data_IF_448087274863
#
_entry.id   IF_448087274863
#
_cell.length_a   1.000
_cell.length_b   1.000
_cell.length_c   1.000
_cell.angle_alpha   90.00
_cell.angle_beta   90.00
_cell.angle_gamma   90.00
#
_symmetry.space_group_name_H-M   'P 1'
#
loop_
_entity.id
_entity.type
_entity.pdbx_description
1 polymer ?
#
# COMPACT_ATOMS: atom_id res chain seq x y z
N UNK A 1 -2.55 67.99 -39.97
CA UNK A 1 -3.47 67.31 -39.48
C UNK A 1 -3.21 65.70 -39.54
N UNK A 2 -2.30 65.25 -38.39
CA UNK A 2 -2.30 63.90 -38.43
C UNK A 2 -2.79 63.31 -37.50
N UNK A 3 -3.43 61.99 -38.17
CA UNK A 3 -4.64 61.12 -37.50
C UNK A 3 -3.75 59.84 -36.89
N UNK A 4 -3.26 59.94 -35.01
CA UNK A 4 -2.77 58.87 -34.36
C UNK A 4 -3.89 57.83 -34.15
N UNK A 5 -3.74 56.86 -34.53
CA UNK A 5 -4.32 55.39 -34.45
C UNK A 5 -4.29 54.53 -32.99
N UNK A 6 -4.58 54.76 -32.03
CA UNK A 6 -4.65 54.28 -31.25
C UNK A 6 -4.65 52.66 -31.07
N UNK A 7 -3.48 51.88 -30.82
CA UNK A 7 -3.43 50.06 -30.62
C UNK A 7 -3.76 49.74 -29.57
N UNK A 8 -4.62 49.65 -28.71
CA UNK A 8 -4.77 49.03 -27.49
C UNK A 8 -4.12 47.72 -27.83
N UNK A 9 -3.34 47.48 -27.34
CA UNK A 9 -2.70 46.03 -27.01
C UNK A 9 -3.36 45.33 -26.19
N UNK A 10 -4.54 44.74 -26.58
CA UNK A 10 -4.95 43.97 -25.77
C UNK A 10 -4.02 42.82 -25.08
N UNK A 11 -3.33 42.92 -23.71
CA UNK A 11 -2.54 41.61 -22.97
C UNK A 11 -3.38 41.06 -22.80
N UNK A 12 -3.94 39.52 -23.44
CA UNK A 12 -4.44 38.27 -23.08
C UNK A 12 -3.49 38.08 -22.09
N UNK A 13 -4.08 38.11 -21.03
CA UNK A 13 -3.40 37.26 -19.85
C UNK A 13 -3.88 36.06 -20.05
N UNK A 14 -3.27 34.77 -21.00
CA UNK A 14 -3.31 33.88 -21.05
C UNK A 14 -2.82 33.26 -19.41
N UNK A 15 -3.25 33.37 -18.15
CA UNK A 15 -3.42 32.35 -16.99
C UNK A 15 -3.56 31.10 -18.01
N UNK A 16 -2.48 30.26 -18.29
CA UNK A 16 -2.72 28.85 -18.56
C UNK A 16 -2.48 28.39 -17.22
N UNK A 17 -4.53 27.79 -17.19
CA UNK A 17 -3.88 26.30 -16.26
C UNK A 17 -2.21 25.28 -16.30
N UNK A 18 -1.25 26.07 -15.21
CA UNK A 18 -0.82 25.46 -15.47
C UNK A 18 -0.87 24.09 -14.19
N UNK A 19 -1.49 23.35 -15.17
CA UNK A 19 -1.26 21.99 -14.83
C UNK A 19 -0.75 21.18 -13.21
N UNK A 20 -1.93 20.21 -12.86
CA UNK A 20 -1.27 19.94 -11.54
C UNK A 20 -0.38 18.81 -11.99
N UNK A 21 -0.17 18.58 -13.23
CA UNK A 21 0.79 17.31 -14.09
C UNK A 21 2.20 17.88 -13.56
N UNK A 22 2.52 18.92 -13.48
CA UNK A 22 3.97 19.45 -13.54
C UNK A 22 3.98 19.67 -11.77
N UNK A 23 2.88 19.83 -10.87
CA UNK A 23 2.92 19.34 -9.41
C UNK A 23 3.44 18.15 -9.23
N UNK A 24 2.95 17.10 -9.87
CA UNK A 24 2.86 15.44 -9.39
C UNK A 24 4.92 15.21 -9.85
N UNK A 25 5.38 16.18 -10.40
CA UNK A 25 6.96 15.96 -11.17
C UNK A 25 7.77 17.02 -10.82
N UNK A 26 6.91 18.00 -9.67
CA UNK A 26 7.72 18.97 -9.36
C UNK A 26 8.13 18.65 -8.24
N UNK A 27 7.89 17.47 -6.79
CA UNK A 27 8.04 17.40 -5.90
C UNK A 27 9.70 17.06 -5.75
N UNK A 28 10.38 17.50 -5.02
CA UNK A 28 11.77 17.07 -4.55
C UNK A 28 11.90 15.84 -4.32
N UNK A 29 12.39 14.77 -4.89
CA UNK A 29 12.53 13.38 -4.61
C UNK A 29 13.84 13.60 -4.39
N UNK A 30 14.50 11.87 -3.26
CA UNK A 30 15.72 12.18 -2.86
C UNK A 30 16.72 12.16 -4.40
N UNK A 31 18.06 11.71 -3.84
CA UNK A 31 19.26 11.63 -4.67
C UNK A 31 19.04 10.27 -5.39
N UNK A 32 18.96 9.65 -5.00
CA UNK A 32 18.50 8.13 -5.28
C UNK A 32 16.73 7.91 -6.12
N UNK A 33 16.03 8.79 -6.01
CA UNK A 33 14.95 8.27 -6.87
C UNK A 33 14.71 9.60 -7.93
N UNK A 34 14.15 9.12 -8.86
CA UNK A 34 14.27 8.92 -10.40
C UNK A 34 12.67 10.18 -10.55
N UNK A 35 11.54 10.09 -9.89
CA UNK A 35 10.37 10.33 -9.58
C UNK A 35 9.62 9.78 -10.82
N UNK A 36 10.42 8.12 -11.67
CA UNK A 36 9.22 7.77 -12.33
C UNK A 36 9.46 6.63 -12.39
N UNK A 37 8.14 5.74 -12.71
CA UNK A 37 7.51 4.54 -12.59
C UNK A 37 9.21 3.49 -13.07
N UNK A 38 9.40 2.47 -12.20
CA UNK A 38 10.12 1.30 -12.73
C UNK A 38 10.20 -0.63 -12.18
N UNK A 39 10.52 -1.18 -12.35
CA UNK A 39 10.27 -2.37 -11.56
C UNK A 39 9.28 -3.23 -12.73
N UNK A 40 8.78 -3.95 -11.73
CA UNK A 40 7.75 -4.84 -12.41
C UNK A 40 6.46 -3.95 -13.45
N UNK A 41 6.03 -3.01 -12.40
CA UNK A 41 5.14 -2.05 -13.15
C UNK A 41 5.27 -1.41 -14.45
N UNK A 42 6.78 -0.93 -14.88
CA UNK A 42 6.79 -1.37 -16.46
C UNK A 42 7.72 -1.86 -17.20
N UNK A 43 7.57 -3.37 -16.80
CA UNK A 43 8.16 -4.32 -17.44
C UNK A 43 6.69 -4.71 -18.36
N UNK A 44 7.05 -5.06 -19.71
CA UNK A 44 5.96 -5.29 -20.86
C UNK A 44 5.89 -6.69 -20.95
N UNK A 45 6.59 -7.62 -20.16
CA UNK A 45 6.17 -9.12 -20.30
C UNK A 45 7.05 -10.01 -19.10
N UNK A 46 7.16 -11.64 -18.76
CA UNK A 46 7.74 -11.71 -17.65
C UNK A 46 9.20 -11.64 -18.27
N UNK A 47 9.51 -11.38 -19.62
CA UNK A 47 11.05 -11.98 -20.49
C UNK A 47 11.72 -10.12 -20.35
N UNK A 48 10.65 -9.23 -19.70
CA UNK A 48 11.39 -7.72 -19.86
C UNK A 48 10.33 -7.40 -20.91
N UNK A 49 10.84 -6.10 -21.25
CA UNK A 49 10.57 -5.32 -22.35
C UNK A 49 9.90 -3.67 -21.83
N UNK A 50 9.63 -2.93 -22.52
CA UNK A 50 9.01 -1.96 -21.28
C UNK A 50 7.15 -1.87 -21.85
N UNK A 51 7.11 -1.18 -20.87
CA UNK A 51 5.45 -0.90 -20.86
C UNK A 51 5.50 1.14 -20.43
N UNK A 52 4.76 1.61 -21.64
CA UNK A 52 4.38 3.24 -20.94
C UNK A 52 3.23 3.10 -19.84
N UNK A 53 3.70 3.21 -18.37
CA UNK A 53 2.83 3.66 -17.47
C UNK A 53 3.13 4.78 -17.21
N UNK A 54 1.90 5.89 -17.56
CA UNK A 54 1.96 7.43 -17.31
C UNK A 54 0.56 7.56 -16.57
N UNK A 55 -0.29 6.81 -16.24
CA UNK A 55 -1.29 6.74 -15.26
C UNK A 55 -2.32 8.24 -16.32
N UNK A 56 -2.40 8.18 -17.12
CA UNK A 56 -3.58 9.39 -18.21
C UNK A 56 -2.66 10.21 -17.75
N UNK A 57 -1.72 10.39 -17.73
CA UNK A 57 -1.11 11.69 -18.07
C UNK A 57 -1.32 12.85 -19.14
N UNK A 58 -1.65 13.88 -19.21
CA UNK A 58 -1.94 15.27 -20.19
C UNK A 58 -3.52 15.00 -19.92
N UNK A 59 -4.25 13.86 -19.34
CA UNK A 59 -5.87 13.81 -19.43
C UNK A 59 -6.48 14.91 -17.91
N UNK A 60 -7.97 14.28 -17.79
CA UNK A 60 -8.80 16.04 -17.36
C UNK A 60 -8.27 15.25 -16.24
N UNK A 61 -8.12 16.68 -15.36
CA UNK A 61 -7.79 17.04 -14.16
C UNK A 61 -8.55 17.11 -12.82
N UNK A 62 -8.83 16.99 -11.81
CA UNK A 62 -9.33 17.71 -10.57
C UNK A 62 -8.87 17.26 -9.44
N UNK A 63 -8.87 18.66 -8.32
CA UNK A 63 -8.20 18.74 -7.24
C UNK A 63 -9.48 18.74 -6.41
N UNK A 64 -9.43 17.62 -5.33
CA UNK A 64 -10.35 17.41 -4.44
C UNK A 64 -10.06 18.33 -2.96
N UNK A 65 -10.58 18.83 -2.27
CA UNK A 65 -10.32 18.88 -1.08
C UNK A 65 -11.46 18.38 0.03
N UNK A 66 -11.04 18.21 1.22
CA UNK A 66 -11.99 17.16 2.28
C UNK A 66 -13.05 18.52 2.60
N UNK A 67 -14.29 18.22 1.94
CA UNK A 67 -15.53 18.69 3.28
C UNK A 67 -15.66 18.56 5.12
N UNK A 68 -14.98 17.18 4.98
CA UNK A 68 -15.40 17.05 6.36
C UNK A 68 -16.06 15.86 6.71
N UNK A 69 -16.62 15.69 5.75
CA UNK A 69 -17.96 14.42 5.87
C UNK A 69 -16.42 13.15 5.17
N UNK A 70 -18.05 12.72 4.70
CA UNK A 70 -17.51 10.84 3.88
C UNK A 70 -17.28 11.39 2.29
N UNK A 71 -15.96 11.70 2.41
CA UNK A 71 -15.51 11.82 1.12
C UNK A 71 -15.52 10.28 -0.14
N UNK A 72 -16.05 9.35 0.56
CA UNK A 72 -15.58 7.81 -0.13
C UNK A 72 -16.61 8.13 -1.84
N UNK A 73 -17.67 8.50 -2.08
CA UNK A 73 -18.39 8.60 -3.50
C UNK A 73 -17.92 9.98 -4.49
N UNK A 74 -17.35 10.87 -3.35
CA UNK A 74 -16.66 12.37 -4.27
C UNK A 74 -15.49 11.51 -4.40
N UNK A 75 -14.58 11.00 -4.51
CA UNK A 75 -13.24 10.30 -4.53
C UNK A 75 -14.00 9.36 -5.79
N UNK A 76 -14.68 8.57 -5.41
CA UNK A 76 -15.06 7.71 -6.07
C UNK A 76 -15.50 8.25 -7.44
N UNK A 77 -16.23 9.48 -7.68
CA UNK A 77 -17.25 9.75 -8.64
C UNK A 77 -16.29 10.54 -10.05
N UNK A 78 -15.06 11.14 -8.89
CA UNK A 78 -13.73 11.62 -9.62
C UNK A 78 -13.03 10.53 -10.55
N UNK A 79 -13.20 9.42 -9.77
CA UNK A 79 -12.01 8.61 -10.44
C UNK A 79 -12.67 8.10 -11.89
N UNK A 80 -14.17 8.43 -11.77
CA UNK A 80 -14.45 7.86 -13.37
C UNK A 80 -14.67 9.05 -14.10
N UNK A 81 -14.41 9.99 -14.03
CA UNK A 81 -14.47 11.13 -14.71
C UNK A 81 -13.82 11.98 -15.26
N UNK A 82 -12.52 11.75 -14.33
CA UNK A 82 -11.07 12.67 -14.61
C UNK A 82 -9.62 11.30 -14.46
N UNK A 83 -9.28 11.58 -15.32
CA UNK A 83 -7.78 10.97 -15.37
C UNK A 83 -6.74 11.25 -14.68
N UNK A 84 -7.07 12.22 -13.89
CA UNK A 84 -5.92 12.25 -12.62
C UNK A 84 -6.54 13.53 -11.21
N UNK A 85 -6.84 12.39 -10.65
CA UNK A 85 -7.55 12.93 -8.99
C UNK A 85 -6.31 13.51 -8.33
N UNK A 86 -6.52 14.60 -7.59
CA UNK A 86 -5.43 15.03 -6.77
C UNK A 86 -6.06 15.45 -5.56
N UNK A 87 -5.55 15.01 -4.32
CA UNK A 87 -6.26 15.19 -3.08
C UNK A 87 -5.23 16.23 -2.61
N UNK A 88 -6.07 17.49 -1.99
CA UNK A 88 -5.64 18.30 -1.51
C UNK A 88 -5.96 18.44 0.45
N UNK A 89 -4.73 18.33 0.59
CA UNK A 89 -4.74 17.75 1.71
C UNK A 89 -4.84 19.03 3.24
N UNK A 90 -5.05 20.08 2.52
CA UNK A 90 -4.89 21.58 3.19
C UNK A 90 -6.38 21.95 4.06
N UNK A 91 -7.35 21.06 3.68
CA UNK A 91 -8.88 21.47 4.51
C UNK A 91 -8.66 20.08 5.80
N UNK A 92 -7.84 19.19 6.43
CA UNK A 92 -7.71 18.00 6.73
C UNK A 92 -7.80 16.71 6.28
N UNK A 93 -8.06 15.67 6.87
CA UNK A 93 -8.07 14.27 6.28
C UNK A 93 -9.71 14.10 4.90
N UNK A 94 -9.08 13.45 4.82
CA UNK A 94 -10.75 12.87 3.46
C UNK A 94 -11.12 11.21 4.42
N UNK A 95 -12.14 11.89 4.99
CA UNK A 95 -12.76 10.99 5.73
C UNK A 95 -13.52 9.71 4.71
N UNK A 96 -13.39 8.29 4.72
CA UNK A 96 -13.81 7.84 4.27
C UNK A 96 -14.54 6.60 5.10
N UNK A 97 -15.97 6.54 4.48
CA UNK A 97 -16.53 5.86 5.70
C UNK A 97 -17.23 4.37 4.72
N UNK A 98 -16.90 4.18 3.69
CA UNK A 98 -16.70 3.00 2.89
C UNK A 98 -15.78 2.54 1.52
N UNK A 99 -14.91 2.11 1.92
CA UNK A 99 -13.99 1.78 0.76
C UNK A 99 -14.66 2.11 -1.22
N UNK A 100 -13.72 2.92 -1.18
CA UNK A 100 -13.84 3.32 -2.62
C UNK A 100 -13.28 2.15 -3.44
N UNK A 101 -13.96 1.73 -4.41
CA UNK A 101 -14.22 0.65 -5.41
C UNK A 101 -13.85 1.61 -6.53
N UNK A 102 -12.52 1.23 -7.32
CA UNK A 102 -12.08 1.32 -8.59
C UNK A 102 -12.48 0.16 -9.36
N UNK A 103 -13.24 0.13 -10.34
CA UNK A 103 -12.86 -0.77 -11.22
C UNK A 103 -13.23 -1.01 -12.31
N UNK A 104 -12.64 -1.49 -12.62
CA UNK A 104 -11.85 -1.25 -14.66
C UNK A 104 -11.69 -0.28 -15.31
N UNK A 105 -10.90 0.55 -14.07
CA UNK A 105 -10.38 1.80 -14.43
C UNK A 105 -9.11 1.63 -15.28
N UNK A 106 -8.99 2.60 -16.49
CA UNK A 106 -7.26 2.37 -17.16
C UNK A 106 -6.87 4.13 -17.04
N UNK A 107 -5.34 3.95 -16.96
CA UNK A 107 -4.91 5.67 -17.13
C UNK A 107 -5.74 6.40 -15.99
N UNK A 108 -4.95 6.03 -15.10
CA UNK A 108 -5.78 6.82 -13.82
C UNK A 108 -4.23 7.09 -12.93
N UNK A 109 -4.24 8.26 -12.48
CA UNK A 109 -3.17 8.86 -11.58
C UNK A 109 -4.41 9.12 -9.88
N UNK A 110 -3.40 8.90 -8.91
CA UNK A 110 -4.52 9.69 -7.79
C UNK A 110 -3.24 10.07 -7.16
N UNK A 111 -3.48 11.43 -6.65
CA UNK A 111 -2.00 11.89 -6.06
C UNK A 111 -2.35 13.10 -5.06
N UNK A 112 -1.17 13.13 -3.91
CA UNK A 112 -1.90 14.07 -2.91
C UNK A 112 -1.08 14.84 -2.65
N UNK A 113 -1.22 16.36 -2.21
CA UNK A 113 -0.24 17.25 -1.90
C UNK A 113 -0.79 17.57 -0.77
N UNK A 114 0.22 19.03 0.24
CA UNK A 114 -0.65 19.27 1.23
C UNK A 114 -0.96 18.05 2.09
N UNK A 115 0.38 17.09 2.13
CA UNK A 115 -0.09 16.23 3.50
C UNK A 115 -1.62 15.29 3.27
N UNK A 116 -1.89 15.22 2.27
CA UNK A 116 -3.19 14.26 1.58
C UNK A 116 -3.58 12.87 2.67
N UNK A 117 -4.31 12.71 3.65
CA UNK A 117 -4.67 12.03 4.13
C UNK A 117 -5.94 11.46 4.07
N UNK A 118 -5.97 9.93 3.60
CA UNK A 118 -7.34 8.96 3.67
C UNK A 118 -7.41 8.63 4.94
N UNK A 119 -8.25 8.24 5.47
CA UNK A 119 -8.76 7.80 6.93
C UNK A 119 -10.00 7.66 7.11
N UNK A 120 -10.20 6.05 7.70
CA UNK A 120 -11.11 5.96 8.30
C UNK A 120 -11.81 6.00 9.38
N UNK A 121 -13.49 6.41 9.33
CA UNK A 121 -14.92 6.77 10.36
C UNK A 121 -14.28 6.13 11.58
N UNK A 122 -14.55 4.70 11.80
CA UNK A 122 -13.94 3.69 12.78
C UNK A 122 -12.21 4.20 13.43
N UNK A 123 -12.36 4.53 14.89
CA UNK A 123 -10.53 4.02 15.18
C UNK A 123 -11.03 3.02 16.63
N UNK A 124 -9.64 2.08 16.82
CA UNK A 124 -9.58 1.18 17.60
C UNK A 124 -8.94 2.38 19.49
N UNK A 125 -9.88 2.26 20.50
CA UNK A 125 -9.10 2.94 21.55
C UNK A 125 -8.91 2.23 22.43
N UNK A 126 -8.60 2.64 23.49
CA UNK A 126 -7.97 1.90 24.54
C UNK A 126 -8.94 1.64 25.55
N UNK A 127 -10.22 1.80 25.25
CA UNK A 127 -11.36 0.80 26.00
C UNK A 127 -11.81 -0.09 25.27
N UNK A 128 -11.74 -0.46 23.83
CA UNK A 128 -12.05 -1.11 23.44
C UNK A 128 -10.93 -2.43 23.39
N UNK A 129 -9.55 -1.72 23.27
CA UNK A 129 -8.12 -2.83 23.79
C UNK A 129 -8.43 -3.19 25.40
N UNK A 130 -8.57 -2.98 25.97
CA UNK A 130 -9.42 -2.85 27.82
C UNK A 130 -10.62 -4.57 27.62
N UNK A 131 -10.95 -4.07 27.08
CA UNK A 131 -12.15 -4.86 26.65
C UNK A 131 -11.97 -6.31 26.07
N UNK A 132 -10.91 -6.33 25.29
CA UNK A 132 -10.54 -7.68 24.24
C UNK A 132 -9.78 -8.31 24.98
N UNK A 133 -9.11 -7.60 25.98
CA UNK A 133 -8.27 -7.88 26.86
C UNK A 133 -8.95 -8.67 27.64
N UNK A 134 -10.15 -8.03 28.61
CA UNK A 134 -10.69 -9.01 29.71
C UNK A 134 -11.25 -10.06 29.08
N UNK A 135 -11.68 -10.07 28.09
CA UNK A 135 -11.62 -11.21 27.40
C UNK A 135 -11.14 -12.17 26.60
N UNK A 136 -9.73 -12.17 27.16
CA UNK A 136 -8.77 -12.73 26.62
C UNK A 136 -8.62 -13.51 25.20
N UNK A 137 -9.18 -12.89 24.26
CA UNK A 137 -9.29 -13.00 22.83
C UNK A 137 -7.99 -13.30 22.26
N UNK A 138 -7.10 -12.97 22.49
CA UNK A 138 -5.45 -13.77 22.47
C UNK A 138 -5.26 -14.96 22.26
N UNK A 139 -6.35 -15.85 23.03
CA UNK A 139 -5.80 -17.14 23.32
C UNK A 139 -6.52 -17.79 22.81
N UNK A 140 -7.74 -17.37 22.04
CA UNK A 140 -8.95 -18.07 21.76
C UNK A 140 -8.48 -18.54 20.17
N UNK A 141 -8.99 -20.17 19.49
CA UNK A 141 -8.58 -20.32 18.48
C UNK A 141 -9.05 -19.75 17.32
N UNK A 142 -7.97 -19.80 16.18
CA UNK A 142 -8.32 -19.17 14.97
C UNK A 142 -9.28 -20.32 13.69
N UNK A 143 -9.60 -21.25 14.67
CA UNK A 143 -10.00 -22.00 13.45
C UNK A 143 -11.32 -22.75 14.43
N UNK A 144 -12.20 -23.38 13.93
CA UNK A 144 -14.01 -23.89 14.57
C UNK A 144 -14.87 -24.13 13.46
N UNK A 145 -15.83 -24.61 13.84
CA UNK A 145 -17.08 -25.54 12.51
C UNK A 145 -18.20 -23.94 12.60
N UNK A 146 -17.79 -22.96 12.72
CA UNK A 146 -18.55 -21.89 12.17
C UNK A 146 -19.49 -21.64 13.60
N UNK A 147 -19.88 -19.97 13.49
CA UNK A 147 -20.59 -19.58 14.80
C UNK A 147 -21.63 -18.00 14.39
N UNK A 148 -22.64 -18.18 14.88
CA UNK A 148 -23.50 -17.13 14.22
C UNK A 148 -23.77 -16.03 15.28
N UNK A 149 -23.54 -14.72 15.02
CA UNK A 149 -23.45 -13.36 15.66
C UNK A 149 -24.26 -13.16 16.23
N UNK A 150 -25.00 -12.22 17.01
CA UNK A 150 -26.47 -11.57 17.39
C UNK A 150 -26.66 -11.09 16.62
N UNK A 151 -26.38 -10.57 15.04
CA UNK A 151 -27.03 -9.85 14.30
C UNK A 151 -26.88 -11.00 12.91
N UNK A 152 -26.71 -12.25 13.14
CA UNK A 152 -27.23 -13.40 12.12
C UNK A 152 -26.37 -13.82 11.21
N UNK A 153 -25.17 -12.91 10.91
CA UNK A 153 -24.04 -13.06 10.44
C UNK A 153 -23.40 -14.34 10.65
N UNK A 154 -22.74 -15.45 9.80
CA UNK A 154 -21.93 -16.31 10.29
C UNK A 154 -20.62 -16.10 10.38
N UNK A 155 -19.85 -16.37 11.32
CA UNK A 155 -18.11 -16.53 11.22
C UNK A 155 -17.69 -17.51 11.17
N UNK A 156 -16.47 -17.82 10.56
CA UNK A 156 -15.82 -19.18 10.83
C UNK A 156 -15.44 -19.43 11.93
N UNK A 157 -14.16 -18.68 12.81
CA UNK A 157 -13.65 -19.27 13.18
C UNK A 157 -13.71 -18.54 14.92
N UNK A 158 -13.48 -18.87 15.91
CA UNK A 158 -13.91 -19.11 17.25
C UNK A 158 -13.32 -17.24 17.78
N UNK A 159 -11.75 -16.81 17.62
CA UNK A 159 -11.60 -15.81 17.97
C UNK A 159 -12.39 -14.87 17.24
N UNK A 160 -12.56 -14.74 16.06
CA UNK A 160 -13.34 -13.59 15.34
C UNK A 160 -14.66 -13.28 15.86
N UNK A 161 -15.30 -14.76 16.15
CA UNK A 161 -16.86 -14.29 16.69
C UNK A 161 -16.63 -13.99 17.90
N UNK A 162 -15.75 -14.29 18.84
CA UNK A 162 -15.79 -13.34 20.13
C UNK A 162 -15.31 -11.84 20.27
N UNK A 163 -14.31 -11.53 19.11
CA UNK A 163 -14.04 -9.97 18.62
C UNK A 163 -15.31 -9.54 18.07
N UNK A 164 -15.93 -9.93 17.16
CA UNK A 164 -16.95 -9.53 16.23
C UNK A 164 -18.09 -9.35 17.08
N UNK A 165 -18.87 -9.86 18.03
CA UNK A 165 -19.50 -10.11 18.89
C UNK A 165 -19.33 -9.25 20.20
N UNK A 166 -18.15 -9.30 20.87
CA UNK A 166 -17.95 -7.66 21.57
C UNK A 166 -18.00 -6.49 21.40
N UNK A 167 -17.30 -6.11 19.83
CA UNK A 167 -17.67 -5.50 19.51
C UNK A 167 -19.38 -4.43 18.73
N UNK A 168 -19.94 -5.30 18.70
CA UNK A 168 -21.38 -5.33 18.30
C UNK A 168 -21.84 -4.85 19.32
N UNK A 169 -21.82 -5.44 20.36
CA UNK A 169 -22.39 -5.48 22.08
C UNK A 169 -21.67 -3.95 22.28
N UNK A 170 -20.54 -4.01 22.33
CA UNK A 170 -20.22 -2.79 22.97
C UNK A 170 -20.41 -1.13 22.01
N UNK A 171 -20.17 -1.47 21.05
CA UNK A 171 -20.66 0.08 19.94
C UNK A 171 -22.03 -0.04 20.03
N UNK A 172 -22.62 -0.71 20.37
CA UNK A 172 -23.99 -1.19 19.89
C UNK A 172 -24.22 -0.94 18.70
N UNK A 173 -23.42 -1.59 17.48
CA UNK A 173 -23.65 -1.35 15.99
C UNK A 173 -23.90 -3.23 15.60
N UNK A 174 -25.18 -3.49 15.73
CA UNK A 174 -25.45 -4.58 14.46
C UNK A 174 -25.17 -4.65 13.34
N UNK A 175 -25.08 -3.58 13.12
CA UNK A 175 -24.56 -3.55 11.10
C UNK A 175 -23.11 -4.07 11.57
N UNK A 176 -22.32 -3.70 12.16
CA UNK A 176 -21.01 -4.16 12.14
C UNK A 176 -20.23 -2.45 11.43
N UNK A 177 -20.43 -1.67 11.26
CA UNK A 177 -19.98 -0.46 10.95
C UNK A 177 -18.73 -0.36 10.79
N UNK A 178 -18.06 -0.63 12.29
CA UNK A 178 -16.60 -0.93 12.20
C UNK A 178 -15.72 -2.03 11.30
N UNK A 179 -16.20 -2.68 10.69
CA UNK A 179 -16.10 -3.57 9.66
C UNK A 179 -14.97 -2.75 8.36
N UNK A 180 -15.61 -1.68 8.12
CA UNK A 180 -15.48 -0.96 7.27
C UNK A 180 -14.37 0.05 6.86
N UNK A 181 -13.38 -0.84 7.31
CA UNK A 181 -11.56 -0.69 7.28
C UNK A 181 -10.82 -0.24 5.98
N UNK A 182 -11.71 -0.93 4.64
CA UNK A 182 -11.03 -0.27 3.61
C UNK A 182 -10.99 0.63 3.01
N UNK A 183 -9.93 1.59 2.42
CA UNK A 183 -9.97 3.16 1.71
C UNK A 183 -10.26 3.12 0.31
N UNK A 184 -8.92 2.50 -0.49
CA UNK A 184 -8.97 2.51 -1.82
C UNK A 184 -9.27 0.74 -2.25
N UNK A 185 -10.00 -0.04 -3.17
CA UNK A 185 -9.89 -1.24 -3.97
C UNK A 185 -9.66 -0.79 -5.45
N UNK A 186 -8.70 -1.53 -6.07
CA UNK A 186 -7.96 -1.02 -7.56
C UNK A 186 -8.79 -2.46 -8.07
N UNK A 187 -9.67 -2.75 -8.90
CA UNK A 187 -10.31 -4.17 -9.16
C UNK A 187 -10.43 -4.15 -10.89
N UNK A 188 -9.24 -5.37 -11.35
CA UNK A 188 -9.36 -5.19 -12.89
C UNK A 188 -8.77 -3.78 -13.75
N UNK A 189 -8.24 -2.90 -12.91
CA UNK A 189 -7.96 -1.46 -13.29
C UNK A 189 -6.15 -2.17 -14.30
N UNK A 190 -6.44 -0.95 -15.03
CA UNK A 190 -5.11 -0.99 -15.92
C UNK A 190 -3.92 0.27 -15.50
N UNK A 191 -2.67 0.51 -15.73
CA UNK A 191 -2.13 1.69 -16.25
C UNK A 191 -2.40 2.86 -15.00
N UNK A 192 -2.15 2.21 -13.51
CA UNK A 192 -3.02 3.16 -12.43
C UNK A 192 -1.47 3.79 -11.59
N UNK A 193 -1.48 4.89 -11.64
CA UNK A 193 -0.74 5.66 -10.40
C UNK A 193 -1.17 6.68 -9.13
N UNK A 194 -0.37 5.59 -8.32
CA UNK A 194 -1.25 6.31 -6.53
C UNK A 194 0.35 6.61 -6.04
N UNK A 195 -0.05 8.04 -6.19
CA UNK A 195 1.55 8.35 -5.60
C UNK A 195 1.04 9.94 -4.01
N UNK A 196 2.11 9.79 -3.46
CA UNK A 196 1.99 11.04 -1.92
C UNK A 196 0.87 10.81 -0.97
N UNK A 197 0.29 9.72 -0.77
CA UNK A 197 -0.63 9.95 -0.28
C UNK A 197 -0.86 8.46 1.18
N UNK A 198 -1.06 9.61 2.56
CA UNK A 198 -0.90 8.91 3.28
C UNK A 198 -2.51 7.52 3.73
N UNK A 199 -2.47 6.38 3.86
CA UNK A 199 -3.61 5.52 4.06
C UNK A 199 -3.49 5.40 5.52
N UNK A 200 -4.69 6.02 6.66
CA UNK A 200 -4.68 5.32 7.88
C UNK A 200 -5.82 4.68 8.35
N UNK A 201 -5.51 3.79 8.94
CA UNK A 201 -6.44 2.53 9.07
C UNK A 201 -7.15 2.80 10.45
N UNK A 202 -7.95 1.80 11.17
CA UNK A 202 -8.55 2.14 12.76
C UNK A 202 -7.37 1.61 13.69
N UNK A 203 -6.71 0.81 13.17
CA UNK A 203 -5.80 -0.13 13.84
C UNK A 203 -6.09 -1.38 13.82
N UNK A 204 -5.16 -2.49 13.82
CA UNK A 204 -5.44 -3.81 13.10
C UNK A 204 -6.09 -4.41 14.57
N UNK A 205 -7.26 -5.28 13.62
CA UNK A 205 -8.07 -6.57 14.86
C UNK A 205 -8.64 -7.24 13.76
N UNK A 206 -8.81 -8.72 14.39
CA UNK A 206 -8.96 -9.83 13.63
C UNK A 206 -10.76 -9.62 13.28
N UNK A 207 -11.06 -9.33 12.57
CA UNK A 207 -12.81 -8.99 12.27
C UNK A 207 -13.17 -9.63 11.33
N UNK A 208 -12.22 -10.01 9.95
CA UNK A 208 -12.75 -9.89 8.48
C UNK A 208 -12.87 -8.44 7.77
N UNK A 209 -12.07 -8.07 8.36
CA UNK A 209 -12.10 -6.37 7.94
C UNK A 209 -11.53 -6.19 6.09
N UNK A 210 -11.42 -4.79 5.83
CA UNK A 210 -10.87 -4.80 4.49
C UNK A 210 -9.57 -4.16 4.93
N UNK A 211 -8.58 -4.47 3.62
CA UNK A 211 -6.93 -3.71 3.55
C UNK A 211 -7.31 -2.14 3.59
N UNK A 212 -6.26 -1.27 3.58
CA UNK A 212 -6.38 0.19 3.46
C UNK A 212 -6.04 0.01 2.13
N UNK A 213 -5.48 -0.67 1.31
CA UNK A 213 -5.25 -0.55 -0.25
C UNK A 213 -5.27 -2.09 -0.66
N UNK A 214 -5.84 -2.71 -1.43
CA UNK A 214 -6.14 -3.85 -2.58
C UNK A 214 -5.98 -3.68 -3.58
N UNK A 215 -5.46 -4.26 -4.19
CA UNK A 215 -5.13 -4.35 -5.71
C UNK A 215 -5.51 -5.93 -6.44
N UNK A 216 -6.39 -6.05 -6.97
CA UNK A 216 -7.01 -7.27 -7.24
C UNK A 216 -7.74 -7.44 -8.94
N UNK A 217 -7.24 -8.36 -9.13
CA UNK A 217 -7.14 -8.27 -10.83
C UNK A 217 -6.46 -7.41 -11.56
N UNK A 218 -5.51 -6.24 -11.02
CA UNK A 218 -5.10 -5.04 -11.18
C UNK A 218 -3.65 -5.38 -11.97
N UNK A 219 -3.88 -4.70 -12.78
CA UNK A 219 -1.90 -4.34 -13.73
C UNK A 219 -1.18 -3.25 -14.05
N UNK A 220 -0.19 -3.15 -14.17
CA UNK A 220 0.44 -1.84 -14.77
C UNK A 220 0.37 -1.19 -13.46
N UNK A 221 0.67 -0.97 -12.24
CA UNK A 221 0.12 -0.64 -10.93
C UNK A 221 1.97 0.24 -10.08
N UNK A 222 1.99 1.37 -10.21
CA UNK A 222 2.79 1.83 -9.43
C UNK A 222 2.20 2.75 -7.96
N UNK A 223 2.57 2.18 -7.11
CA UNK A 223 2.61 3.02 -5.73
C UNK A 223 4.16 3.29 -5.06
N UNK A 224 3.67 5.01 -5.22
CA UNK A 224 4.87 5.83 -4.79
C UNK A 224 4.76 6.69 -4.04
N UNK A 225 5.77 6.80 -2.85
CA UNK A 225 5.73 7.77 -1.79
C UNK A 225 4.30 7.77 -0.91
N UNK A 226 4.35 6.46 -0.76
CA UNK A 226 2.63 6.49 0.19
C UNK A 226 3.25 6.08 1.63
N UNK A 227 2.32 6.40 2.62
CA UNK A 227 2.46 5.88 3.57
C UNK A 227 1.17 5.22 4.23
N UNK A 228 1.60 4.06 4.73
CA UNK A 228 0.39 2.82 5.45
C UNK A 228 0.53 2.81 6.78
N UNK A 229 -0.60 3.06 7.37
CA UNK A 229 -0.33 3.10 9.04
C UNK A 229 -1.98 2.21 9.48
N UNK A 230 -1.62 1.06 10.68
CA UNK A 230 -2.98 1.11 11.18
C UNK A 230 -4.20 0.14 10.27
N UNK A 231 -4.23 -0.26 9.18
CA UNK A 231 -4.51 -1.53 8.24
C UNK A 231 -5.22 -2.33 9.54
N UNK A 232 -6.98 -2.70 9.69
CA UNK A 232 -7.10 -3.52 9.82
C UNK A 232 -7.16 -5.23 9.71
N UNK A 233 -7.36 -5.50 8.44
CA UNK A 233 -7.00 -6.49 8.16
C UNK A 233 -5.24 -6.77 7.38
N UNK A 234 -5.13 -5.78 6.65
CA UNK A 234 -3.55 -5.54 6.72
C UNK A 234 -3.12 -3.92 5.75
N UNK A 235 -2.16 -3.66 5.40
CA UNK A 235 -1.61 -2.53 5.04
C UNK A 235 -1.94 -2.54 3.42
N UNK A 236 -1.72 -3.29 2.94
CA UNK A 236 -1.61 -3.09 1.13
C UNK A 236 -1.48 -4.82 0.75
N UNK A 237 -2.77 -5.47 0.47
CA UNK A 237 -2.85 -6.63 -0.30
C UNK A 237 -2.89 -6.78 -1.85
N UNK A 238 -2.66 -7.71 -2.83
CA UNK A 238 -2.43 -7.80 -3.81
C UNK A 238 -2.84 -9.00 -4.15
N UNK A 239 -3.74 -9.16 -5.04
CA UNK A 239 -4.52 -10.71 -4.99
C UNK A 239 -4.99 -10.94 -6.57
N UNK A 240 -5.85 -12.27 -6.56
CA UNK A 240 -7.01 -12.19 -7.82
C UNK A 240 -5.93 -11.81 -9.21
N UNK A 241 -4.69 -12.37 -9.58
CA UNK A 241 -3.85 -12.46 -10.66
C UNK A 241 -3.47 -10.97 -11.11
N UNK A 242 -3.09 -10.21 -9.98
CA UNK A 242 -2.83 -8.75 -10.28
C UNK A 242 -1.16 -9.48 -10.92
N UNK A 243 -1.00 -7.77 -11.95
CA UNK A 243 0.53 -8.38 -12.29
C UNK A 243 0.94 -7.38 -12.70
N UNK A 244 2.33 -6.90 -12.47
CA UNK A 244 3.34 -5.95 -12.90
C UNK A 244 3.20 -4.78 -12.02
N UNK A 245 3.36 -5.11 -10.77
CA UNK A 245 3.14 -3.90 -9.85
C UNK A 245 4.63 -3.67 -9.04
N UNK A 246 4.18 -2.09 -8.99
CA UNK A 246 5.92 -1.92 -7.86
C UNK A 246 5.11 -0.90 -6.73
N UNK A 247 5.71 -1.24 -5.76
CA UNK A 247 5.45 -0.27 -4.64
C UNK A 247 7.08 0.32 -3.96
N UNK A 248 7.23 1.51 -4.52
CA UNK A 248 8.42 2.31 -4.36
C UNK A 248 8.37 3.71 -3.13
N UNK A 249 9.82 3.68 -2.28
CA UNK A 249 10.12 4.72 -1.35
C UNK A 249 8.14 4.46 -0.56
N UNK A 250 7.33 3.35 -0.11
CA UNK A 250 6.42 3.53 0.73
C UNK A 250 6.98 3.07 2.48
N UNK A 251 5.94 3.76 3.41
CA UNK A 251 6.20 2.95 4.49
C UNK A 251 4.90 2.27 5.22
N UNK A 252 5.50 1.10 5.85
CA UNK A 252 4.40 0.27 6.30
C UNK A 252 4.59 0.58 8.18
N UNK A 253 3.57 0.64 8.62
CA UNK A 253 3.37 0.69 10.40
C UNK A 253 2.02 0.60 11.08
N UNK A 254 2.32 0.20 12.13
CA UNK A 254 1.69 -0.05 13.10
C UNK A 254 1.79 0.48 14.61
N UNK A 255 0.22 1.56 15.18
CA UNK A 255 0.51 2.11 16.39
C UNK A 255 -0.15 1.36 17.23
N UNK A 256 0.06 1.93 18.15
CA UNK A 256 -0.57 1.74 19.85
C UNK A 256 -1.92 0.73 19.37
N UNK A 257 -2.32 1.99 18.34
CA UNK A 257 -4.45 1.29 18.07
C UNK A 257 -4.13 0.43 17.53
N UNK A 258 -3.23 -0.56 16.97
CA UNK A 258 -3.44 -2.22 16.64
C UNK A 258 -3.12 -2.76 18.05
N UNK A 259 -4.26 -4.15 17.70
CA UNK A 259 -4.26 -4.66 18.76
C UNK A 259 -3.89 -6.20 18.67
N UNK A 260 -3.79 -6.96 17.17
CA UNK A 260 -3.50 -7.98 17.05
C UNK A 260 -3.68 -8.17 15.72
N UNK A 261 -3.13 -8.93 14.34
CA UNK A 261 -2.97 -9.09 13.43
C UNK A 261 -2.75 -8.22 12.54
N UNK A 262 -1.30 -7.50 13.14
CA UNK A 262 -0.56 -6.35 12.03
C UNK A 262 0.22 -7.51 10.91
N UNK A 263 -0.42 -7.08 10.06
CA UNK A 263 -0.03 -7.87 8.71
C UNK A 263 0.28 -6.77 7.80
N UNK A 264 1.56 -6.56 6.76
CA UNK A 264 1.18 -5.55 5.82
C UNK A 264 1.23 -5.64 4.70
N UNK A 265 1.58 -6.71 3.89
CA UNK A 265 1.49 -6.84 2.41
C UNK A 265 1.33 -8.36 2.16
N UNK A 266 0.33 -8.92 1.88
CA UNK A 266 0.35 -9.99 0.96
C UNK A 266 -0.16 -10.05 -0.81
N UNK A 267 1.05 -10.69 -0.90
CA UNK A 267 1.02 -11.40 -2.27
C UNK A 267 0.44 -12.30 -2.81
N UNK A 268 -0.54 -12.44 -3.39
CA UNK A 268 -1.39 -14.05 -3.34
C UNK A 268 -2.09 -14.50 -2.17
N UNK A 269 -3.22 -14.28 -2.34
CA UNK A 269 -4.01 -14.89 -1.43
C UNK A 269 -4.48 -16.10 -0.70
N UNK A 270 -3.81 -17.18 -1.97
CA UNK A 270 -4.74 -18.49 -2.13
C UNK A 270 -3.32 -19.50 -2.58
N UNK A 271 -3.52 -20.18 -2.19
CA UNK A 271 -2.77 -21.83 -2.86
C UNK A 271 -3.22 -22.17 -3.85
N UNK A 272 -3.96 -21.96 -4.35
CA UNK A 272 -4.78 -22.46 -5.83
C UNK A 272 -4.01 -21.64 -6.77
N UNK A 273 -3.46 -22.46 -8.05
CA UNK A 273 -2.57 -22.33 -8.61
C UNK A 273 -3.01 -21.39 -9.62
N UNK A 274 -4.59 -21.49 -9.77
CA UNK A 274 -5.71 -20.58 -10.77
C UNK A 274 -5.51 -19.16 -10.47
N UNK A 275 -5.51 -19.22 -9.38
CA UNK A 275 -5.02 -17.61 -8.71
C UNK A 275 -3.66 -16.45 -8.73
N UNK A 276 -2.48 -17.39 -9.32
CA UNK A 276 -1.52 -16.66 -8.99
C UNK A 276 -0.34 -17.24 -10.25
N UNK A 277 -0.52 -18.78 -10.54
CA UNK A 277 0.73 -19.11 -11.25
C UNK A 277 0.67 -17.77 -12.66
N UNK A 278 1.86 -17.38 -13.25
CA UNK A 278 2.39 -16.56 -14.32
C UNK A 278 1.91 -15.43 -14.18
N UNK A 279 1.46 -15.43 -12.77
CA UNK A 279 1.15 -13.52 -12.40
C UNK A 279 1.69 -12.91 -10.88
N UNK A 280 1.24 -12.30 -10.52
CA UNK A 280 1.63 -11.77 -8.68
C UNK A 280 3.73 -11.10 -9.13
N UNK A 281 3.54 -10.68 -10.44
CA UNK A 281 5.01 -10.57 -10.13
C UNK A 281 5.29 -8.92 -9.76
N UNK A 282 6.01 -8.58 -8.80
CA UNK A 282 5.76 -7.64 -7.78
C UNK A 282 7.23 -6.99 -7.35
N UNK A 283 7.33 -5.53 -7.40
CA UNK A 283 8.48 -5.00 -7.20
C UNK A 283 8.21 -4.58 -5.67
N UNK A 284 8.70 -4.63 -4.39
CA UNK A 284 9.09 -3.68 -3.36
C UNK A 284 10.49 -2.65 -3.57
N UNK A 285 10.51 -1.44 -3.22
CA UNK A 285 11.89 -1.01 -3.65
C UNK A 285 12.14 0.16 -2.74
N UNK A 286 13.00 0.26 -1.91
CA UNK A 286 13.41 1.51 -1.30
C UNK A 286 12.09 1.70 0.01
N UNK A 287 11.21 0.90 0.42
CA UNK A 287 10.17 0.57 1.30
C UNK A 287 10.90 0.51 2.64
N UNK A 288 10.33 1.21 3.48
CA UNK A 288 10.29 0.75 5.57
C UNK A 288 9.77 0.19 5.65
N UNK A 289 9.47 -1.47 6.48
CA UNK A 289 8.84 -1.72 7.00
C UNK A 289 9.34 -1.64 8.99
N UNK A 290 8.09 -0.54 9.34
CA UNK A 290 8.45 0.23 10.40
C UNK A 290 7.82 -0.41 11.84
N UNK A 291 7.65 0.22 13.01
CA UNK A 291 7.23 0.16 14.32
C UNK A 291 6.17 -0.54 13.91
N UNK A 292 6.05 -1.97 15.12
CA UNK A 292 4.42 -2.57 15.01
C UNK A 292 4.13 -3.45 13.81
N UNK A 293 5.00 -3.63 12.77
CA UNK A 293 4.92 -4.32 11.53
C UNK A 293 5.53 -5.83 11.96
N UNK A 294 4.67 -6.69 12.15
CA UNK A 294 4.57 -7.83 12.63
C UNK A 294 4.83 -8.97 11.76
N UNK A 295 4.39 -9.56 10.44
CA UNK A 295 4.64 -10.16 9.67
C UNK A 295 3.73 -9.40 8.35
N UNK A 296 4.32 -10.63 6.96
CA UNK A 296 3.87 -10.37 5.69
C UNK A 296 4.42 -9.21 4.69
N UNK A 297 5.33 -9.19 5.07
CA UNK A 297 6.71 -7.97 4.74
C UNK A 297 7.88 -8.07 3.58
N UNK A 298 7.00 -8.12 2.24
CA UNK A 298 5.61 -9.12 2.06
C UNK A 298 5.91 -10.66 2.47
N UNK A 299 4.98 -11.05 1.97
CA UNK A 299 4.42 -12.69 1.99
C UNK A 299 3.80 -12.79 0.55
N UNK A 300 4.57 -13.52 0.50
CA UNK A 300 4.19 -13.90 -1.04
C UNK A 300 3.81 -15.39 -1.31
N UNK A 301 2.56 -15.82 -2.59
CA UNK A 301 2.48 -16.90 -3.07
C UNK A 301 2.50 -16.65 -4.44
N UNK A 302 2.79 -17.70 -5.32
CA UNK A 302 3.35 -17.73 -6.91
C UNK A 302 3.98 -16.09 -7.21
N UNK A 303 4.65 -16.07 -8.18
CA UNK A 303 4.91 -14.48 -9.08
C UNK A 303 6.44 -14.58 -9.18
N UNK A 304 6.98 -13.68 -9.37
CA UNK A 304 8.34 -13.53 -8.85
C UNK A 304 8.83 -12.11 -8.01
N UNK A 305 8.91 -11.97 -7.22
CA UNK A 305 9.04 -10.84 -6.22
C UNK A 305 10.30 -10.44 -5.86
N UNK A 306 10.63 -8.96 -6.32
CA UNK A 306 11.77 -8.49 -6.33
C UNK A 306 11.59 -7.41 -5.05
N UNK A 307 12.74 -7.29 -3.97
CA UNK A 307 12.84 -6.78 -2.86
C UNK A 307 13.60 -6.47 -2.96
N UNK A 308 13.95 -4.97 -3.06
CA UNK A 308 15.02 -4.02 -3.12
C UNK A 308 15.59 -3.06 -2.49
N UNK A 309 16.53 -3.15 -1.62
CA UNK A 309 16.98 -1.68 -0.56
C UNK A 309 16.09 -1.33 0.23
N UNK A 310 15.52 -2.17 0.87
CA UNK A 310 14.12 -1.79 2.01
C UNK A 310 14.68 -2.19 2.88
N UNK A 311 14.34 -1.30 3.92
CA UNK A 311 14.68 -1.11 5.35
C UNK A 311 14.12 -1.90 6.27
N UNK A 312 13.77 -2.98 7.12
CA UNK A 312 13.24 -3.77 8.25
C UNK A 312 13.68 -2.93 9.38
N UNK A 313 12.71 -2.10 10.05
CA UNK A 313 13.29 -1.38 11.15
C UNK A 313 11.53 -2.07 12.89
N UNK A 314 11.27 -3.47 12.19
CA UNK A 314 10.22 -3.92 12.71
C UNK A 314 10.57 -4.76 14.36
N UNK A 315 11.18 -4.56 14.99
CA UNK A 315 11.65 -5.41 16.00
C UNK A 315 10.53 -6.27 16.61
N UNK A 316 10.80 -7.64 17.05
CA UNK A 316 10.21 -8.57 17.64
C UNK A 316 9.08 -9.11 16.97
N UNK A 317 9.12 -8.65 15.34
CA UNK A 317 8.60 -9.66 14.61
C UNK A 317 8.34 -11.28 14.12
N UNK A 318 7.33 -11.63 13.93
CA UNK A 318 7.21 -12.99 13.83
C UNK A 318 7.35 -13.35 12.22
N UNK A 319 7.32 -12.67 11.46
CA UNK A 319 7.80 -13.22 9.70
C UNK A 319 7.52 -11.62 8.90
N UNK A 320 9.67 -11.27 8.41
CA UNK A 320 9.01 -10.45 7.56
C UNK A 320 9.15 -10.97 6.36
N UNK A 321 10.19 -10.98 5.54
CA UNK A 321 9.73 -11.13 4.34
C UNK A 321 9.78 -12.79 3.98
N UNK A 322 8.48 -13.56 3.61
CA UNK A 322 8.25 -14.53 3.58
C UNK A 322 7.43 -15.65 2.24
N UNK A 323 8.62 -16.09 1.58
CA UNK A 323 8.42 -16.62 0.08
C UNK A 323 7.54 -18.18 0.31
N UNK A 324 6.28 -18.23 -0.08
CA UNK A 324 5.58 -19.05 -0.15
C UNK A 324 5.44 -19.94 -1.38
N UNK A 325 4.49 -20.98 -1.26
CA UNK A 325 3.90 -21.33 -2.39
C UNK A 325 4.09 -21.15 -4.19
N UNK A 326 5.21 -21.65 -4.40
CA UNK A 326 5.46 -21.43 -5.65
C UNK A 326 5.93 -19.91 -6.30
N UNK A 327 6.26 -18.91 -4.79
CA UNK A 327 6.84 -17.64 -5.66
C UNK A 327 8.68 -17.95 -5.79
N UNK A 328 9.00 -17.38 -5.84
CA UNK A 328 10.33 -16.49 -6.61
C UNK A 328 10.79 -15.44 -5.82
N UNK A 329 11.74 -15.79 -4.70
CA UNK A 329 12.20 -13.88 -4.43
C UNK A 329 13.25 -13.68 -4.23
N UNK A 330 13.71 -12.61 -5.10
CA UNK A 330 15.44 -11.89 -4.81
C UNK A 330 14.76 -10.73 -3.62
N UNK A 331 15.87 -11.18 -2.31
CA UNK A 331 16.14 -9.84 -1.46
C UNK A 331 17.17 -9.46 -1.49
N UNK A 332 17.34 -7.86 -2.23
CA UNK A 332 18.95 -7.74 -2.34
C UNK A 332 19.02 -6.31 -2.08
N UNK A 333 20.21 -6.52 -1.44
CA UNK A 333 20.81 -4.44 -0.95
C UNK A 333 19.67 -4.19 0.69
N UNK A 334 18.83 -5.09 0.97
CA UNK A 334 18.44 -5.06 1.96
C UNK A 334 19.11 -4.66 3.22
N UNK A 335 18.28 -4.29 4.16
CA UNK A 335 19.36 -3.57 5.90
C UNK A 335 17.74 -4.21 6.97
N UNK A 336 18.33 -5.54 8.03
CA UNK A 336 17.38 -5.19 8.81
C UNK A 336 18.11 -4.95 9.92
N UNK A 337 17.29 -4.09 10.95
CA UNK A 337 17.95 -3.56 12.21
C UNK A 337 17.58 -4.28 13.11
N UNK A 338 18.61 -3.83 14.17
CA UNK A 338 18.74 -5.35 15.19
C UNK A 338 17.50 -4.96 16.20
N UNK A 339 17.05 -6.58 16.41
CA UNK A 339 15.99 -6.64 16.97
C UNK A 339 14.95 -7.20 16.20
N UNK A 340 15.12 -6.99 14.71
CA UNK A 340 14.05 -8.01 13.35
C UNK A 340 14.97 -9.81 13.64
N UNK A 341 13.41 -10.74 14.68
CA UNK A 341 13.97 -11.92 15.10
C UNK A 341 13.70 -12.59 14.01
N UNK A 342 12.62 -12.43 12.95
CA UNK A 342 12.61 -13.26 11.84
C UNK A 342 12.95 -12.77 9.93
N UNK A 343 13.82 -12.26 9.96
CA UNK A 343 14.12 -11.75 8.69
C UNK A 343 13.91 -11.99 7.38
N UNK A 344 13.63 -13.75 7.46
CA UNK A 344 13.05 -14.33 5.86
C UNK A 344 12.86 -15.94 6.86
N UNK A 345 11.64 -16.08 5.68
CA UNK A 345 11.02 -17.32 6.01
C UNK A 345 10.77 -17.73 4.41
N UNK A 346 10.67 -19.06 4.41
CA UNK A 346 10.11 -20.21 3.14
C UNK A 346 9.41 -21.39 3.67
N UNK A 347 8.50 -21.45 2.44
CA UNK A 347 7.10 -22.44 2.89
C UNK A 347 6.88 -22.69 1.48
N UNK A 348 7.23 -24.32 0.99
CA UNK A 348 7.09 -24.48 -0.69
C UNK A 348 7.32 -23.75 -1.51
N UNK A 349 8.36 -22.36 -1.45
CA UNK A 349 8.21 -21.73 -2.27
C UNK A 349 9.51 -22.28 -3.36
N UNK A 350 9.34 -21.63 -4.61
CA UNK A 350 9.92 -22.25 -6.15
C UNK A 350 11.55 -21.92 -6.00
N UNK A 351 11.73 -20.43 -5.68
CA UNK A 351 13.46 -20.11 -5.64
C UNK A 351 13.18 -18.61 -4.42
N UNK A 352 14.50 -19.13 -3.97
CA UNK A 352 14.81 -17.24 -3.26
C UNK A 352 16.42 -17.22 -3.56
N UNK A 353 16.57 -16.28 -3.40
CA UNK A 353 17.91 -15.37 -3.47
C UNK A 353 18.22 -14.39 -2.30
N UNK A 354 19.28 -14.43 -1.28
CA UNK A 354 19.59 -13.40 -0.49
C UNK A 354 20.69 -12.55 -0.95
N UNK A 355 20.51 -12.12 -1.36
CA UNK A 355 21.75 -11.05 -2.19
C UNK A 355 22.12 -9.75 -1.50
N UNK A 356 23.19 -9.50 -1.12
CA UNK A 356 24.00 -8.12 -0.53
C UNK A 356 23.80 -7.63 0.68
N UNK A 357 22.71 -8.31 1.11
CA UNK A 357 21.65 -7.81 2.89
C UNK A 357 22.33 -7.50 3.66
N UNK A 358 22.18 -7.16 4.56
CA UNK A 358 22.93 -6.60 5.73
C UNK A 358 21.89 -7.11 7.30
N UNK A 359 21.92 -8.17 7.60
CA UNK A 359 21.02 -8.35 8.85
C UNK A 359 22.01 -8.27 10.18
N UNK A 360 21.54 -7.22 11.27
CA UNK A 360 22.31 -6.72 12.36
C UNK A 360 22.30 -7.93 13.35
N UNK A 361 21.17 -8.65 13.68
CA UNK A 361 21.29 -9.68 14.61
C UNK A 361 22.22 -11.05 13.72
N UNK A 362 22.83 -12.16 14.38
CA UNK A 362 22.60 -13.19 13.38
C UNK A 362 21.66 -13.97 13.15
N UNK A 363 21.41 -14.28 11.45
CA UNK A 363 20.99 -14.85 10.24
C UNK A 363 21.75 -15.34 9.34
N UNK A 364 21.45 -16.48 8.69
CA UNK A 364 21.79 -17.22 7.95
C UNK A 364 20.49 -18.20 7.03
N UNK A 365 20.53 -18.25 6.08
CA UNK A 365 20.05 -18.77 4.73
C UNK A 365 20.39 -19.76 3.43
N UNK A 366 20.48 -20.83 3.42
CA UNK A 366 21.04 -21.05 1.72
C UNK A 366 19.82 -20.55 0.75
N UNK A 367 20.47 -19.89 -0.56
CA UNK A 367 19.64 -19.98 -1.83
C UNK A 367 18.96 -20.70 -2.14
N UNK A 368 18.06 -21.12 -2.75
CA UNK A 368 17.39 -21.89 -3.50
C UNK A 368 17.05 -21.68 -4.70
N UNK A 369 17.56 -22.28 -5.82
CA UNK A 369 17.21 -21.65 -7.53
C UNK A 369 17.91 -20.88 -7.64
N UNK A 370 17.34 -20.04 -9.13
CA UNK A 370 17.55 -18.89 -9.49
C UNK A 370 16.74 -18.17 -9.57
N UNK A 371 16.67 -16.86 -9.11
CA UNK A 371 15.14 -15.82 -9.38
C UNK A 371 16.31 -14.67 -10.51
N UNK A 372 15.45 -14.54 -11.03
CA UNK A 372 15.64 -13.60 -11.90
C UNK A 372 14.72 -12.46 -12.66
N UNK A 373 15.44 -11.26 -12.09
CA UNK A 373 14.53 -9.60 -12.69
C UNK A 373 15.03 -9.14 -13.91
N UNK A 374 14.14 -9.21 -14.84
CA UNK A 374 14.30 -9.05 -16.21
C UNK A 374 13.81 -7.22 -16.43
N UNK A 375 14.17 -6.51 -15.62
CA UNK A 375 14.58 -5.51 -15.73
C UNK A 375 15.51 -4.22 -15.24
N UNK A 376 16.18 -3.69 -15.63
CA UNK A 376 17.55 -2.80 -14.99
C UNK A 376 16.79 -2.27 -13.72
N UNK A 377 17.69 -1.54 -12.61
CA UNK A 377 17.76 -1.11 -11.16
C UNK A 377 18.57 -0.26 -10.79
N UNK A 378 18.56 0.70 -10.55
CA UNK A 378 19.56 1.34 -9.30
C UNK A 378 19.94 0.35 -7.75
N UNK A 379 20.81 -0.23 -7.44
CA UNK A 379 21.31 -0.74 -6.52
C UNK A 379 21.77 0.71 -5.46
N UNK A 380 21.32 0.86 -3.80
CA UNK A 380 22.05 1.54 -3.12
C UNK A 380 22.35 0.42 -2.29
N UNK A 381 23.92 0.91 -2.12
CA UNK A 381 24.90 -0.25 -1.00
C UNK A 381 23.88 -0.22 0.51
N UNK A 382 24.08 -1.54 0.71
CA UNK A 382 23.21 -2.10 1.72
C UNK A 382 22.91 -1.25 3.43
N UNK A 383 24.65 -0.86 3.66
CA UNK A 383 24.65 0.12 5.00
C UNK A 383 24.35 1.81 4.55
N UNK A 384 24.12 1.88 3.63
CA UNK A 384 23.35 3.37 3.51
C UNK A 384 22.10 3.49 3.26
N UNK A 385 21.30 2.26 3.30
CA UNK A 385 19.83 2.27 3.27
C UNK A 385 19.37 3.19 4.13
N UNK A 386 19.75 2.47 5.50
CA UNK A 386 19.00 3.39 6.60
C UNK A 386 19.08 4.91 5.99
N UNK A 387 20.15 6.02 6.11
CA UNK A 387 20.29 6.81 5.93
C UNK A 387 19.17 7.42 4.62
N UNK A 388 19.33 6.99 3.67
CA UNK A 388 18.81 7.30 2.47
C UNK A 388 17.57 7.06 2.78
N UNK A 389 16.59 6.02 3.22
CA UNK A 389 15.46 5.94 3.36
C UNK A 389 14.71 6.60 4.21
N UNK A 390 15.45 6.94 5.20
CA UNK A 390 15.14 7.75 6.70
C UNK A 390 15.49 9.45 6.52
N UNK A 391 16.00 9.87 5.17
CA UNK A 391 16.83 10.92 5.15
C UNK A 391 15.16 12.05 4.58
N UNK A 392 16.23 13.38 4.43
CA UNK A 392 14.91 13.79 3.65
C UNK A 392 14.82 13.62 2.09
N UNK A 393 13.41 13.37 1.55
CA UNK A 393 12.92 12.88 0.13
C UNK A 393 13.20 11.16 0.33
N UNK A 394 13.71 10.57 1.07
CA UNK A 394 13.37 9.31 1.49
C UNK A 394 11.64 8.56 1.27
N UNK A 395 11.79 7.36 1.91
CA UNK A 395 10.55 6.82 2.20
C UNK A 395 9.32 7.38 2.70
N UNK A 396 8.47 7.23 2.24
CA UNK A 396 7.04 7.90 2.85
C UNK A 396 6.84 9.12 1.70
N UNK A 397 6.14 10.13 2.61
CA UNK A 397 5.58 11.24 1.79
C UNK A 397 6.45 12.45 1.28
N UNK A 398 6.34 12.78 0.20
CA UNK A 398 7.00 13.88 -0.06
C UNK A 398 6.85 15.18 0.39
N UNK A 399 8.10 15.88 0.59
CA UNK A 399 7.32 17.10 0.91
C UNK A 399 6.53 18.45 0.31
N UNK A 400 5.67 19.15 0.99
CA UNK A 400 5.45 20.24 -0.33
C UNK A 400 6.17 20.48 -0.87
N UNK A 401 5.93 21.45 -1.50
CA UNK A 401 6.78 22.11 -2.53
C UNK A 401 6.44 23.38 -2.32
#
# INVERSE_FOLDING_TARGET
MKQYSNRKYLILMLWALIFPTLAIHAQKTGKYDSGKPFGWAVSGSLEGGCYNLNGGEGGKSITLKSDGGDMAKTIQKALQEYDIVVLDGSNGPFVIGKTIRAEQLENKTICGCNGALLTTSFKMTSDIKALLDSANVKALKTSGDGYTLSNGNRVREEAEYHVRQLLIDFLNDPKEEFRHSGILNLRGCQNIIVRNIQFEGPGSVDVSGDDLLTASGTTHLWVDHCAFKDGMDANFDINSRSDFITLSWCTFSYSERAYMHMNTNLVGASDNPNQGVDNLNVTFAYCIWGAGCDQRMPMARWGTIHVLNCLYDCAGNSAAANARKGSEMLLEGCYFRKGVKHPFRQKDAKAWNLKDNIFCDAFSMEDEGKVVIPYTYKLIEARRVPEVLTGKGGAGLLPSL
#
